data_IF_939689610315
#
_entry.id   IF_939689610315
#
_cell.length_a   1.000
_cell.length_b   1.000
_cell.length_c   1.000
_cell.angle_alpha   90.00
_cell.angle_beta   90.00
_cell.angle_gamma   90.00
#
_symmetry.space_group_name_H-M   'P 1'
#
loop_
_entity.id
_entity.type
_entity.pdbx_description
1 polymer ?
#
# COMPACT_ATOMS: atom_id res chain seq x y z
N UNK A 1 -5.09 47.45 9.46
CA UNK A 1 -4.01 46.75 9.88
C UNK A 1 -4.69 45.32 9.87
N UNK A 2 -4.75 43.88 9.41
CA UNK A 2 -4.73 43.59 8.24
C UNK A 2 -4.91 42.76 7.43
N UNK A 3 -4.95 42.45 6.40
CA UNK A 3 -5.54 41.49 5.28
C UNK A 3 -4.79 40.36 5.17
N UNK A 4 -5.69 38.82 5.14
CA UNK A 4 -5.66 37.86 4.52
C UNK A 4 -6.84 36.92 4.70
N UNK A 5 -7.25 37.28 3.62
CA UNK A 5 -7.38 36.56 2.05
C UNK A 5 -7.92 35.29 2.06
N UNK A 6 -9.28 35.15 1.46
CA UNK A 6 -9.97 33.82 1.85
C UNK A 6 -9.61 32.73 1.48
N UNK A 7 -9.65 31.63 2.02
CA UNK A 7 -9.32 29.91 1.16
C UNK A 7 -10.94 29.32 1.20
N UNK A 8 -11.47 29.71 0.07
CA UNK A 8 -12.15 28.37 -0.48
C UNK A 8 -12.76 26.95 0.44
N UNK A 9 -14.06 26.96 0.28
CA UNK A 9 -14.89 25.82 0.99
C UNK A 9 -14.34 24.63 -0.13
N UNK A 10 -12.72 23.98 0.04
CA UNK A 10 -12.69 22.52 -0.87
C UNK A 10 -12.10 21.32 0.39
N UNK A 11 -12.34 21.39 1.61
CA UNK A 11 -12.31 20.79 2.71
C UNK A 11 -13.25 19.50 2.69
N UNK A 12 -13.28 18.76 1.72
CA UNK A 12 -13.99 17.61 1.54
C UNK A 12 -13.40 16.03 1.36
N UNK A 13 -13.17 15.52 2.16
CA UNK A 13 -12.89 13.84 2.54
C UNK A 13 -11.77 13.48 1.95
N UNK A 14 -10.47 14.37 2.10
CA UNK A 14 -8.97 13.72 2.18
C UNK A 14 -8.48 13.61 3.81
N UNK A 15 -8.79 12.48 4.13
CA UNK A 15 -7.82 12.23 5.66
C UNK A 15 -6.23 12.28 4.87
N UNK A 16 -5.18 13.09 5.57
CA UNK A 16 -3.79 13.34 5.49
C UNK A 16 -3.76 12.03 6.20
N UNK A 17 -2.78 11.49 4.47
CA UNK A 17 -2.19 10.08 4.60
C UNK A 17 -1.19 10.12 6.35
N UNK A 18 -1.87 9.10 6.98
CA UNK A 18 -0.71 8.66 7.72
C UNK A 18 0.74 9.00 7.69
N UNK A 19 0.91 8.10 6.36
CA UNK A 19 2.57 7.57 6.07
C UNK A 19 2.53 8.43 4.66
N UNK A 20 1.78 10.09 4.30
CA UNK A 20 2.42 11.01 3.66
C UNK A 20 3.17 10.31 2.14
N UNK A 21 3.07 9.79 1.33
CA UNK A 21 3.43 8.89 -0.09
C UNK A 21 2.55 8.11 -0.21
N UNK A 22 1.74 7.48 0.22
CA UNK A 22 0.21 6.65 -0.60
C UNK A 22 -0.57 7.43 -1.22
N UNK A 23 -0.52 7.38 -2.49
CA UNK A 23 -1.57 7.65 -3.60
C UNK A 23 -3.02 6.50 -3.97
N UNK A 24 -3.94 6.39 -2.51
CA UNK A 24 -4.84 5.35 -2.68
C UNK A 24 -5.90 6.28 -4.81
N UNK A 25 -5.64 5.15 -5.46
CA UNK A 25 -6.63 5.23 -6.29
C UNK A 25 -7.92 4.82 -6.11
N UNK A 26 -9.01 5.35 -6.18
CA UNK A 26 -10.35 4.84 -5.91
C UNK A 26 -10.53 4.21 -7.54
N UNK A 27 -10.55 2.81 -7.58
CA UNK A 27 -10.88 2.04 -8.03
C UNK A 27 -12.22 1.97 -8.13
N UNK A 28 -13.93 2.64 -8.50
CA UNK A 28 -14.77 1.96 -7.88
C UNK A 28 -15.74 1.22 -9.07
N UNK A 29 -16.20 -0.03 -8.44
CA UNK A 29 -17.44 -0.57 -9.34
C UNK A 29 -17.16 -1.88 -9.69
N UNK A 30 -18.08 -2.65 -9.38
CA UNK A 30 -17.50 -4.16 -9.10
C UNK A 30 -18.25 -4.84 -10.48
N UNK A 31 -18.29 -3.71 -11.62
CA UNK A 31 -19.11 -4.33 -12.77
C UNK A 31 -17.82 -4.09 -14.01
N UNK A 32 -16.27 -4.11 -13.24
CA UNK A 32 -15.34 -3.92 -14.46
C UNK A 32 -14.51 -5.20 -13.87
N UNK A 33 -14.97 -6.55 -13.61
CA UNK A 33 -13.34 -7.29 -13.73
C UNK A 33 -12.62 -7.92 -14.68
N UNK A 34 -13.77 -7.94 -15.87
CA UNK A 34 -12.90 -7.83 -17.10
C UNK A 34 -12.47 -6.77 -17.71
N UNK A 35 -12.72 -5.55 -17.55
CA UNK A 35 -11.82 -4.26 -17.89
C UNK A 35 -11.23 -3.74 -17.05
N UNK A 36 -11.10 -4.32 -15.30
CA UNK A 36 -10.22 -4.05 -14.49
C UNK A 36 -8.96 -4.88 -14.90
N UNK A 37 -9.03 -5.98 -14.91
CA UNK A 37 -7.92 -6.77 -15.60
C UNK A 37 -7.22 -6.66 -17.10
N UNK A 38 -8.44 -5.37 -17.81
CA UNK A 38 -7.77 -4.21 -19.26
C UNK A 38 -6.66 -3.43 -18.78
N UNK A 39 -7.10 -2.37 -17.49
CA UNK A 39 -6.47 -1.74 -16.86
C UNK A 39 -5.77 -1.94 -16.06
N UNK A 40 -5.13 -2.59 -15.57
CA UNK A 40 -4.32 -3.53 -14.96
C UNK A 40 -3.02 -3.76 -16.19
N UNK A 41 -3.78 -4.05 -17.51
CA UNK A 41 -3.03 -4.51 -18.53
C UNK A 41 -1.91 -2.85 -19.03
N UNK A 42 -3.12 -1.78 -19.46
CA UNK A 42 -3.06 -0.54 -19.73
C UNK A 42 -2.04 -0.28 -18.63
N UNK A 43 -2.53 -0.36 -17.45
CA UNK A 43 -1.06 -0.22 -16.31
C UNK A 43 0.45 -0.98 -16.29
N UNK A 44 -0.01 -1.86 -16.89
CA UNK A 44 1.18 -3.21 -17.06
C UNK A 44 2.11 -2.56 -18.28
N UNK A 45 1.28 -1.84 -19.57
CA UNK A 45 1.99 -1.32 -20.42
C UNK A 45 2.78 0.26 -20.33
N UNK A 46 2.01 0.99 -19.11
CA UNK A 46 2.61 2.25 -18.67
C UNK A 46 4.15 1.98 -17.93
N UNK A 47 4.11 0.60 -17.15
CA UNK A 47 5.11 0.36 -16.03
C UNK A 47 6.34 -0.38 -17.15
N UNK A 48 6.24 -0.42 -18.24
CA UNK A 48 7.63 -1.66 -18.87
C UNK A 48 8.85 -0.90 -18.60
N UNK A 49 9.04 0.37 -18.22
CA UNK A 49 10.21 1.28 -17.69
C UNK A 49 10.78 1.01 -16.36
N UNK A 50 9.68 0.94 -15.44
CA UNK A 50 9.35 0.99 -14.15
C UNK A 50 9.60 -0.28 -13.32
N UNK A 51 10.72 -0.45 -12.48
CA UNK A 51 10.89 -1.53 -11.49
C UNK A 51 9.66 -1.31 -10.49
N UNK A 52 8.23 -2.45 -10.36
CA UNK A 52 7.62 -2.89 -9.76
C UNK A 52 7.24 -3.98 -9.04
N UNK A 53 7.37 -4.13 -7.45
CA UNK A 53 6.91 -4.60 -6.87
C UNK A 53 5.32 -5.26 -6.37
N UNK A 54 4.69 -6.17 -6.37
CA UNK A 54 3.32 -6.79 -6.30
C UNK A 54 3.92 -7.59 -4.96
N UNK A 55 2.55 -6.95 -3.71
CA UNK A 55 2.61 -7.43 -2.68
C UNK A 55 1.25 -8.09 -2.66
N UNK A 56 1.30 -9.75 -3.06
CA UNK A 56 -0.13 -10.44 -3.04
C UNK A 56 0.28 -11.63 -2.02
N UNK A 57 -1.55 -12.41 -2.01
CA UNK A 57 -1.15 -13.37 -1.50
C UNK A 57 -2.30 -14.73 -2.24
N UNK A 58 -2.63 -14.06 -3.18
CA UNK A 58 -3.69 -15.66 -4.15
C UNK A 58 -2.42 -15.91 -5.10
N UNK A 59 -2.50 -17.19 -4.85
CA UNK A 59 -1.28 -18.45 -5.60
C UNK A 59 -1.66 -17.55 -7.17
N UNK A 60 -3.34 -17.98 -7.40
CA UNK A 60 -3.82 -17.48 -8.95
C UNK A 60 -2.81 -16.59 -9.51
N UNK A 61 -3.10 -15.36 -8.92
CA UNK A 61 -2.63 -14.06 -9.39
C UNK A 61 -0.98 -13.97 -8.91
N UNK A 62 -0.71 -14.70 -8.22
CA UNK A 62 0.72 -14.78 -8.20
C UNK A 62 1.51 -15.71 -9.79
N UNK A 63 0.64 -16.60 -9.86
CA UNK A 63 1.57 -17.33 -11.40
C UNK A 63 1.09 -16.59 -12.09
N UNK A 64 0.02 -15.84 -12.65
CA UNK A 64 -0.44 -15.53 -13.72
C UNK A 64 0.89 -13.85 -14.06
N UNK A 65 0.97 -13.23 -12.54
CA UNK A 65 1.84 -12.21 -13.19
C UNK A 65 3.53 -12.64 -12.91
N UNK A 66 3.96 -13.89 -12.54
CA UNK A 66 5.13 -14.70 -12.45
C UNK A 66 6.19 -14.31 -13.59
N UNK A 67 4.99 -13.72 -14.90
CA UNK A 67 5.87 -13.60 -16.07
C UNK A 67 6.76 -12.66 -16.00
N UNK A 68 8.13 -13.37 -16.29
CA UNK A 68 9.22 -12.13 -16.51
C UNK A 68 9.70 -10.77 -16.96
N UNK A 69 8.66 -10.14 -17.08
CA UNK A 69 8.62 -8.84 -17.70
C UNK A 69 9.80 -8.32 -17.09
N UNK A 70 11.15 -7.65 -17.87
CA UNK A 70 12.33 -6.47 -17.05
C UNK A 70 11.62 -5.38 -16.53
N UNK A 71 11.26 -5.90 -14.94
CA UNK A 71 10.85 -4.75 -14.43
C UNK A 71 9.87 -5.27 -13.13
N UNK A 72 9.15 -6.16 -13.40
CA UNK A 72 8.10 -6.81 -12.38
C UNK A 72 8.47 -7.54 -11.83
N UNK A 73 8.21 -7.64 -10.41
CA UNK A 73 8.23 -8.73 -9.05
C UNK A 73 7.20 -9.25 -8.18
N UNK A 74 6.82 -10.20 -8.17
CA UNK A 74 5.50 -10.39 -7.67
C UNK A 74 6.52 -11.13 -6.01
N UNK A 75 5.78 -11.14 -4.73
CA UNK A 75 6.09 -11.62 -3.60
C UNK A 75 5.05 -11.83 -3.05
N UNK A 76 4.83 -13.08 -2.67
CA UNK A 76 4.04 -13.62 -1.62
C UNK A 76 3.37 -12.97 -0.07
N UNK A 77 2.90 -12.50 0.41
CA UNK A 77 2.57 -12.06 1.82
C UNK A 77 1.63 -12.85 2.42
N UNK A 78 2.16 -12.81 3.19
CA UNK A 78 0.44 -13.36 4.74
C UNK A 78 0.17 -12.42 5.41
N UNK A 79 -0.79 -12.94 5.46
CA UNK A 79 -2.26 -11.46 6.28
C UNK A 79 -2.45 -12.57 7.51
N UNK A 80 -1.68 -12.40 8.51
CA UNK A 80 -2.23 -13.44 10.14
C UNK A 80 -2.68 -12.17 10.62
N UNK A 81 -3.26 -10.59 10.22
CA UNK A 81 -3.70 -10.18 11.76
C UNK A 81 -5.27 -9.76 10.77
N UNK A 82 -6.60 -10.08 11.37
CA UNK A 82 -8.07 -9.37 10.95
C UNK A 82 -8.12 -8.39 11.20
N UNK A 83 -8.90 -7.69 10.01
CA UNK A 83 -8.83 -6.53 9.96
C UNK A 83 -9.93 -5.71 10.95
N UNK A 84 -10.25 -6.15 11.78
CA UNK A 84 -10.68 -5.91 13.12
C UNK A 84 -9.90 -5.03 13.90
N UNK A 85 -8.74 -5.29 13.66
CA UNK A 85 -7.85 -5.19 14.49
C UNK A 85 -6.95 -3.49 14.29
N UNK A 86 -7.21 -3.14 12.84
CA UNK A 86 -6.36 -1.95 12.39
C UNK A 86 -6.69 -0.86 13.35
N UNK A 87 -7.69 -0.53 14.00
CA UNK A 87 -7.90 1.08 14.61
C UNK A 87 -6.85 0.78 15.87
N UNK A 88 -6.90 -0.47 16.84
CA UNK A 88 -5.60 -0.52 17.10
C UNK A 88 -4.46 -0.38 17.28
N UNK A 89 -4.04 -0.76 15.72
CA UNK A 89 -2.76 -0.99 15.27
C UNK A 89 -2.64 0.87 14.62
N UNK A 90 -3.14 0.98 14.43
CA UNK A 90 -3.33 2.18 13.73
C UNK A 90 -2.66 3.53 14.76
N UNK A 91 -3.53 2.81 16.71
CA UNK A 91 -2.98 3.65 17.68
C UNK A 91 -1.91 3.71 17.83
N UNK A 92 -1.18 2.23 17.91
CA UNK A 92 0.08 1.51 18.53
C UNK A 92 1.15 2.67 17.61
N UNK A 93 0.69 2.43 16.09
CA UNK A 93 1.63 3.04 15.00
C UNK A 93 1.85 4.62 15.27
N UNK A 94 0.83 5.19 15.77
CA UNK A 94 0.78 6.81 16.01
C UNK A 94 1.81 7.26 17.52
N UNK A 95 1.56 6.50 18.54
CA UNK A 95 2.03 6.69 19.89
C UNK A 95 3.33 6.17 20.20
N UNK A 96 3.89 5.13 19.16
CA UNK A 96 5.15 4.50 19.44
C UNK A 96 6.23 4.56 18.19
N UNK A 97 7.46 5.45 18.65
CA UNK A 97 7.90 6.41 17.65
C UNK A 97 9.12 5.31 16.74
N UNK A 98 8.93 3.88 17.50
CA UNK A 98 10.11 3.04 16.21
C UNK A 98 8.97 2.54 15.05
N UNK A 99 7.69 2.89 15.41
CA UNK A 99 6.42 3.15 13.78
C UNK A 99 7.11 4.61 12.67
N UNK A 100 7.89 5.33 13.39
CA UNK A 100 8.01 6.58 12.98
C UNK A 100 8.85 5.82 11.68
N UNK A 101 9.26 6.59 10.20
CA UNK A 101 9.65 6.61 9.26
C UNK A 101 11.02 6.74 9.54
N UNK A 102 11.61 7.20 10.32
CA UNK A 102 13.25 7.65 9.94
C UNK A 102 13.75 6.99 11.63
N UNK A 103 13.31 5.79 11.65
CA UNK A 103 14.05 5.20 12.83
C UNK A 103 15.17 4.27 13.08
N UNK A 104 14.64 3.12 11.92
CA UNK A 104 15.64 2.00 11.22
C UNK A 104 15.01 1.56 10.62
N UNK A 105 15.92 0.52 9.91
CA UNK A 105 15.66 -0.88 8.70
C UNK A 105 14.34 -1.61 8.83
N UNK A 106 13.30 -1.51 8.17
CA UNK A 106 12.15 -1.97 8.66
C UNK A 106 12.68 -3.65 9.30
N UNK A 107 13.39 -4.35 8.57
CA UNK A 107 13.66 -5.44 9.26
C UNK A 107 14.29 -5.76 11.04
N UNK A 108 14.64 -4.55 11.35
CA UNK A 108 14.94 -4.48 12.55
C UNK A 108 13.80 -3.70 13.38
N UNK A 109 12.92 -2.69 13.05
CA UNK A 109 11.77 -2.21 13.49
C UNK A 109 11.52 -3.77 14.39
N UNK A 110 10.62 -2.93 15.41
CA UNK A 110 10.29 -3.50 16.27
C UNK A 110 8.66 -3.04 16.71
N UNK A 111 8.39 -2.32 15.22
CA UNK A 111 7.08 -2.15 15.06
C UNK A 111 5.76 -3.18 14.62
N UNK A 112 5.05 -3.16 15.21
CA UNK A 112 3.59 -4.60 15.00
C UNK A 112 3.34 -4.33 13.63
N UNK A 113 3.26 -3.13 13.01
CA UNK A 113 3.33 -3.36 11.43
C UNK A 113 4.05 -3.06 10.33
N UNK A 114 5.32 -3.25 10.96
CA UNK A 114 6.59 -4.04 10.11
C UNK A 114 6.71 -5.38 9.78
N UNK A 115 6.35 -5.67 8.35
CA UNK A 115 6.89 -6.95 7.34
C UNK A 115 7.99 -6.96 7.89
N UNK A 116 8.37 -8.36 8.15
CA UNK A 116 9.98 -8.77 8.10
C UNK A 116 10.00 -9.95 7.48
N UNK A 117 9.25 -10.59 7.09
CA UNK A 117 9.69 -11.85 6.24
C UNK A 117 9.04 -11.45 4.76
N UNK A 118 9.84 -10.68 4.29
CA UNK A 118 9.67 -10.56 3.02
C UNK A 118 11.10 -10.88 2.37
N UNK A 119 11.65 -11.11 0.72
CA UNK A 119 12.65 -11.19 0.35
C UNK A 119 13.73 -10.23 1.22
N UNK A 120 15.00 -10.22 1.27
CA UNK A 120 15.99 -9.04 0.98
C UNK A 120 15.52 -7.96 0.02
N UNK A 121 15.78 -8.24 -1.34
CA UNK A 121 15.65 -7.40 -2.65
C UNK A 121 13.97 -6.43 -2.26
N UNK A 122 13.29 -6.75 -1.74
CA UNK A 122 12.31 -6.30 -1.64
C UNK A 122 12.37 -4.51 -0.50
N UNK A 123 13.31 -4.61 0.56
CA UNK A 123 13.99 -3.46 1.18
C UNK A 123 15.10 -2.90 0.74
N UNK A 124 15.68 -3.44 -0.48
CA UNK A 124 16.96 -2.64 -0.66
C UNK A 124 17.21 -2.40 -2.14
N UNK A 125 16.00 -2.44 -3.00
CA UNK A 125 15.74 -2.08 -4.01
C UNK A 125 14.49 -0.86 -4.21
N UNK A 126 15.40 0.17 -4.66
CA UNK A 126 14.02 1.40 -4.99
C UNK A 126 13.58 1.34 -5.76
N UNK A 127 12.36 0.94 -5.66
CA UNK A 127 10.66 0.50 -6.59
C UNK A 127 10.51 2.36 -7.05
N UNK A 128 9.87 1.85 -8.41
CA UNK A 128 9.15 2.74 -8.40
C UNK A 128 7.75 2.95 -8.66
N UNK A 129 7.39 1.36 -8.26
CA UNK A 129 5.89 1.45 -7.79
C UNK A 129 5.53 0.18 -7.00
N UNK A 130 5.37 0.07 -5.89
CA UNK A 130 4.55 -0.72 -5.21
C UNK A 130 3.02 -0.93 -4.89
N UNK A 131 2.46 -2.03 -5.60
CA UNK A 131 1.24 -2.10 -5.55
C UNK A 131 0.74 -3.46 -4.29
N UNK A 132 -0.27 -2.85 -3.37
CA UNK A 132 -0.89 -3.53 -2.55
C UNK A 132 -2.00 -4.62 -3.07
N UNK A 133 -2.16 -5.54 -3.57
CA UNK A 133 -3.89 -6.47 -4.22
C UNK A 133 -3.97 -7.33 -3.38
N UNK A 134 -3.80 -7.80 -2.03
CA UNK A 134 -4.21 -8.81 -1.59
C UNK A 134 -4.20 -7.83 0.05
N UNK A 135 -5.32 -8.34 0.80
CA UNK A 135 -5.58 -10.03 1.03
C UNK A 135 -7.47 -9.67 0.74
N UNK A 136 -7.65 -11.19 -0.05
CA UNK A 136 -9.29 -11.06 -0.35
C UNK A 136 -10.24 -10.97 1.16
N UNK A 137 -11.55 -10.32 0.75
CA UNK A 137 -12.38 -10.56 2.19
C UNK A 137 -12.41 -8.97 2.50
N UNK A 138 -13.66 -8.54 3.06
CA UNK A 138 -14.38 -7.35 3.87
C UNK A 138 -14.63 -7.77 5.11
N UNK A 139 -14.81 -8.90 5.45
CA UNK A 139 -15.26 -8.72 7.14
C UNK A 139 -14.43 -8.70 8.09
N UNK A 140 -15.09 -7.84 8.82
CA UNK A 140 -14.06 -7.79 10.00
C UNK A 140 -12.93 -8.89 10.52
N UNK A 141 -13.57 -9.99 10.34
CA UNK A 141 -12.33 -11.51 10.88
C UNK A 141 -11.71 -11.69 9.90
N UNK A 142 -12.03 -11.20 8.85
CA UNK A 142 -10.95 -11.29 7.32
C UNK A 142 -9.55 -11.13 7.54
N UNK A 143 -8.80 -11.23 6.53
CA UNK A 143 -7.41 -11.01 7.43
C UNK A 143 -7.11 -9.69 6.13
N UNK A 144 -6.35 -9.07 7.17
CA UNK A 144 -6.27 -6.98 6.96
C UNK A 144 -4.63 -6.92 6.15
N UNK A 145 -5.32 -5.17 5.50
CA UNK A 145 -3.57 -5.20 5.17
C UNK A 145 -2.79 -4.32 5.35
N UNK A 146 -3.22 -3.88 6.81
CA UNK A 146 -2.60 -2.82 7.62
C UNK A 146 -1.32 -2.26 7.48
N UNK A 147 -0.54 -3.67 7.66
CA UNK A 147 1.07 -4.34 7.83
C UNK A 147 1.57 -3.79 6.44
N UNK A 148 1.13 -4.45 5.29
CA UNK A 148 1.30 -4.26 4.09
C UNK A 148 1.49 -2.77 3.43
N UNK A 149 0.03 -1.92 3.72
CA UNK A 149 0.00 -0.88 3.36
C UNK A 149 1.42 -0.21 4.45
N UNK A 150 1.60 -0.26 5.74
CA UNK A 150 2.55 0.55 6.28
C UNK A 150 3.72 0.31 5.50
N UNK A 151 4.03 -0.79 5.15
CA UNK A 151 5.15 -1.50 4.69
C UNK A 151 5.93 -0.54 3.75
N UNK A 152 4.42 -0.98 2.55
CA UNK A 152 4.62 -0.07 1.47
C UNK A 152 5.25 1.41 1.75
N UNK A 153 4.41 2.04 2.38
CA UNK A 153 4.70 3.29 2.43
C UNK A 153 6.29 3.89 3.08
N UNK A 154 6.46 2.50 4.06
CA UNK A 154 8.29 2.92 4.20
C UNK A 154 9.25 2.79 3.47
N UNK A 155 8.51 1.72 2.36
CA UNK A 155 9.36 1.74 1.03
C UNK A 155 9.67 2.68 -0.08
N UNK A 156 8.25 3.36 -0.30
CA UNK A 156 7.97 4.41 -0.68
C UNK A 156 8.97 5.90 -0.27
N UNK A 157 9.09 5.88 1.14
CA UNK A 157 9.56 6.80 1.60
C UNK A 157 11.51 6.54 1.48
N UNK A 158 11.94 5.42 1.85
CA UNK A 158 13.02 5.34 1.01
C UNK A 158 13.46 5.46 -0.59
N UNK A 159 12.52 5.27 -1.17
CA UNK A 159 12.54 5.72 -2.51
C UNK A 159 12.71 7.10 -2.83
N UNK A 160 13.19 7.57 -3.71
CA UNK A 160 12.88 9.06 -3.98
C UNK A 160 11.17 9.74 -5.04
N UNK A 161 11.04 8.16 -5.46
CA UNK A 161 9.93 8.79 -6.67
C UNK A 161 8.63 7.64 -6.82
N UNK A 162 9.08 6.92 -5.62
CA UNK A 162 7.84 5.44 -5.66
C UNK A 162 6.41 5.72 -5.44
N UNK A 163 5.71 5.32 -5.99
CA UNK A 163 4.31 5.48 -5.85
C UNK A 163 3.71 4.12 -4.95
N UNK A 164 2.94 4.17 -4.47
CA UNK A 164 2.11 3.29 -4.00
C UNK A 164 0.96 3.12 -4.53
N UNK A 165 0.16 1.78 -5.09
CA UNK A 165 -0.65 2.06 -5.26
C UNK A 165 -1.21 0.30 -4.57
N UNK A 166 -2.78 0.98 -4.06
CA UNK A 166 -3.51 -0.19 -3.11
C UNK A 166 -4.74 -0.39 -3.96
N UNK A 167 -4.79 -1.59 -4.15
CA UNK A 167 -6.26 -2.09 -4.35
C UNK A 167 -7.33 -2.11 -4.28
N UNK A 168 -8.83 -1.78 -4.53
CA UNK A 168 -9.61 -2.30 -4.09
C UNK A 168 -9.91 -1.28 -3.14
N UNK A 169 -9.55 -0.09 -2.83
CA UNK A 169 -9.57 0.76 -1.93
C UNK A 169 -11.28 1.18 -1.35
N UNK A 170 -12.04 0.78 -1.05
CA UNK A 170 -13.55 0.96 -0.99
C UNK A 170 -13.75 1.41 0.77
N UNK A 171 -13.02 0.24 1.44
CA UNK A 171 -13.09 0.20 3.37
C UNK A 171 -12.37 1.46 3.95
N UNK A 172 -12.62 1.67 5.27
CA UNK A 172 -12.11 2.44 6.14
C UNK A 172 -10.76 1.91 6.34
N UNK A 173 -10.29 0.87 6.61
CA UNK A 173 -8.83 0.70 6.78
C UNK A 173 -7.93 0.99 5.56
N UNK A 174 -8.25 1.20 4.07
CA UNK A 174 -7.27 1.53 3.17
C UNK A 174 -7.09 3.46 3.35
N UNK A 175 -8.49 3.84 4.18
CA UNK A 175 -8.52 5.27 4.17
C UNK A 175 -7.84 5.68 5.26
N UNK A 176 -7.15 4.93 6.16
CA UNK A 176 -6.99 5.48 7.77
C UNK A 176 -5.38 5.26 7.87
N UNK A 177 -4.90 4.15 6.60
CA UNK A 177 -3.82 3.47 7.21
C UNK A 177 -3.26 4.04 5.41
N UNK A 178 -3.31 4.89 3.99
CA UNK A 178 -3.05 5.29 3.45
C UNK A 178 -2.87 6.76 3.78
#
# INVERSE_FOLDING_TARGET
MERLEGRNLRERNYSRCLFSSCRAFPFSDYLKSQLLLLLLHILHLELLRSITVFLEDDPYKISLNKADSNGTRVYKVKYPVPAKKAYKLLKHARENPVCAPSTSLLQQSSCKLALRNLPQEVYQLKWDVVVVDGPIGDAPEAPGRMSTIYTASILARSGKTTDVVVHDVHRMIEKWFS
#
